data_IF_666149346273
#
_entry.id   IF_666149346273
#
_cell.length_a   1.000
_cell.length_b   1.000
_cell.length_c   1.000
_cell.angle_alpha   90.00
_cell.angle_beta   90.00
_cell.angle_gamma   90.00
#
_symmetry.space_group_name_H-M   'P 1'
#
loop_
_entity.id
_entity.type
_entity.pdbx_description
1 polymer ?
#
# COMPACT_ATOMS: atom_id res chain seq x y z
N UNK A 1 17.22 10.49 -29.49
CA UNK A 1 16.02 9.65 -28.51
C UNK A 1 14.91 10.18 -28.85
N UNK A 2 13.70 9.48 -29.82
CA UNK A 2 12.65 10.55 -29.99
C UNK A 2 11.99 10.21 -28.49
N UNK A 3 11.21 11.67 -28.08
CA UNK A 3 10.15 11.35 -26.96
C UNK A 3 9.21 10.64 -26.58
N UNK A 4 9.56 10.02 -26.85
CA UNK A 4 8.27 8.17 -26.99
C UNK A 4 6.94 9.04 -25.57
N UNK A 5 7.15 9.27 -24.74
CA UNK A 5 6.38 10.25 -23.52
C UNK A 5 5.78 11.39 -23.70
N UNK A 6 6.33 12.02 -25.23
CA UNK A 6 5.29 13.19 -25.68
C UNK A 6 4.13 12.60 -26.58
N UNK A 7 4.40 11.31 -27.48
CA UNK A 7 3.48 10.57 -27.83
C UNK A 7 2.71 9.93 -27.73
N UNK A 8 1.44 8.72 -28.59
CA UNK A 8 0.43 8.81 -27.86
C UNK A 8 0.71 7.50 -27.01
N UNK A 9 1.43 6.68 -27.61
CA UNK A 9 1.96 5.46 -26.36
C UNK A 9 2.43 6.22 -25.01
N UNK A 10 2.93 7.14 -24.88
CA UNK A 10 3.15 7.45 -23.53
C UNK A 10 1.70 8.74 -22.98
N UNK A 11 0.87 8.57 -23.49
CA UNK A 11 -0.61 8.69 -23.04
C UNK A 11 -0.91 7.41 -22.77
N UNK A 12 -1.34 6.45 -23.41
CA UNK A 12 -1.57 5.25 -22.93
C UNK A 12 -0.93 4.71 -21.89
N UNK A 13 0.46 5.07 -21.55
CA UNK A 13 1.15 4.24 -20.56
C UNK A 13 0.70 4.95 -18.82
N UNK A 14 0.60 6.41 -19.11
CA UNK A 14 0.35 6.90 -18.05
C UNK A 14 -1.51 6.58 -17.51
N UNK A 15 -1.81 6.46 -18.39
CA UNK A 15 -3.43 5.78 -18.54
C UNK A 15 -3.51 4.62 -17.48
N UNK A 16 -2.53 3.71 -18.29
CA UNK A 16 -2.58 1.92 -17.69
C UNK A 16 -2.03 2.00 -16.25
N UNK A 17 -1.01 3.02 -16.28
CA UNK A 17 -0.16 3.05 -14.63
C UNK A 17 -1.23 3.87 -13.65
N UNK A 18 -1.92 4.40 -14.16
CA UNK A 18 -2.59 5.06 -13.20
C UNK A 18 -4.13 3.97 -13.09
N UNK A 19 -4.54 3.57 -13.82
CA UNK A 19 -5.43 2.29 -13.31
C UNK A 19 -5.34 1.49 -13.03
N UNK A 20 -3.75 1.02 -12.92
CA UNK A 20 -2.82 0.12 -12.46
C UNK A 20 -2.78 0.73 -10.82
N UNK A 21 -2.13 1.31 -10.06
CA UNK A 21 -2.45 2.28 -9.35
C UNK A 21 -3.41 2.16 -8.28
N UNK A 22 -4.87 2.56 -9.17
CA UNK A 22 -5.96 2.52 -8.57
C UNK A 22 -6.42 0.64 -8.09
N UNK A 23 -6.31 0.05 -9.12
CA UNK A 23 -6.78 -1.46 -8.72
C UNK A 23 -5.67 -1.85 -7.74
N UNK A 24 -4.15 -1.41 -7.43
CA UNK A 24 -3.72 -1.82 -6.36
C UNK A 24 -4.50 -1.62 -5.08
N UNK A 25 -4.60 -0.18 -5.05
CA UNK A 25 -5.38 0.79 -3.59
C UNK A 25 -6.47 -0.68 -3.38
N UNK A 26 -7.36 -0.88 -4.10
CA UNK A 26 -8.45 -1.54 -4.23
C UNK A 26 -8.34 -3.43 -3.58
N UNK A 27 -6.95 -3.85 -4.25
CA UNK A 27 -6.73 -5.11 -3.81
C UNK A 27 -6.00 -5.01 -2.25
N UNK A 28 -5.18 -4.04 -2.03
CA UNK A 28 -4.56 -3.55 -0.97
C UNK A 28 -5.39 -3.50 0.40
N UNK A 29 -7.05 -2.70 0.08
CA UNK A 29 -7.87 -2.84 0.97
C UNK A 29 -8.76 -3.76 1.04
N UNK A 30 -8.32 -4.56 0.02
CA UNK A 30 -10.00 -6.10 0.00
C UNK A 30 -8.77 -6.61 1.11
N UNK A 31 -7.64 -6.98 0.65
CA UNK A 31 -6.45 -7.76 1.40
C UNK A 31 -6.40 -7.85 3.57
N UNK A 32 -7.21 -6.54 3.25
CA UNK A 32 -6.87 -6.30 4.92
C UNK A 32 -7.39 -7.16 5.74
N UNK A 33 -7.03 -7.88 6.71
CA UNK A 33 -7.75 -9.52 7.59
C UNK A 33 -8.57 -8.72 8.28
N UNK A 34 -9.96 -9.59 8.52
CA UNK A 34 -11.01 -9.34 9.40
C UNK A 34 -10.62 -10.09 11.02
N UNK A 35 -11.39 -9.42 11.68
CA UNK A 35 -11.42 -9.60 12.99
C UNK A 35 -11.23 -11.33 12.98
N UNK A 36 -12.09 -11.90 12.70
CA UNK A 36 -11.94 -13.76 12.83
C UNK A 36 -11.09 -14.52 12.12
N UNK A 37 -10.26 -13.46 11.24
CA UNK A 37 -9.16 -14.24 10.60
C UNK A 37 -7.63 -14.02 11.47
N UNK A 38 -7.81 -13.48 12.78
CA UNK A 38 -6.92 -12.92 13.54
C UNK A 38 -6.55 -14.12 14.54
N UNK A 39 -5.35 -14.73 14.80
CA UNK A 39 -5.12 -15.66 15.89
C UNK A 39 -4.36 -14.51 16.86
N UNK A 40 -4.35 -14.99 18.28
CA UNK A 40 -4.46 -14.02 19.38
C UNK A 40 -2.93 -15.07 19.50
N UNK A 41 -1.57 -14.41 19.87
CA UNK A 41 -0.90 -14.99 20.76
C UNK A 41 -0.48 -13.82 22.40
N UNK A 42 -0.01 -14.12 23.50
CA UNK A 42 0.56 -14.13 24.72
C UNK A 42 1.55 -14.64 25.12
N UNK A 43 2.50 -13.60 25.40
CA UNK A 43 3.91 -13.76 26.83
C UNK A 43 4.05 -12.15 26.69
N UNK A 44 5.25 -12.70 27.43
CA UNK A 44 6.12 -11.55 27.50
C UNK A 44 7.49 -11.18 26.56
N UNK A 45 7.79 -9.94 25.99
CA UNK A 45 8.26 -10.03 24.97
C UNK A 45 9.59 -10.34 25.43
N UNK A 46 10.50 -11.10 24.55
CA UNK A 46 11.41 -12.08 24.53
C UNK A 46 12.74 -11.19 24.27
N UNK A 47 12.63 -10.93 23.29
CA UNK A 47 13.63 -10.32 22.03
C UNK A 47 12.75 -9.46 21.41
N UNK A 48 13.70 -8.16 20.84
CA UNK A 48 12.64 -7.07 19.60
C UNK A 48 13.80 -6.51 19.16
N UNK A 49 14.02 -6.32 17.80
CA UNK A 49 14.65 -5.48 16.90
C UNK A 49 14.01 -4.79 16.24
N UNK A 50 14.17 -3.20 16.56
CA UNK A 50 13.38 -2.36 15.06
C UNK A 50 14.56 -2.16 13.96
N UNK A 51 13.98 -2.08 12.80
CA UNK A 51 13.77 -1.71 11.20
C UNK A 51 12.99 -0.61 10.89
N UNK A 52 13.90 0.09 9.86
CA UNK A 52 13.24 1.27 9.43
C UNK A 52 11.59 0.57 8.51
N UNK A 53 11.11 0.75 9.35
CA UNK A 53 9.29 0.72 9.03
C UNK A 53 8.57 -0.42 9.76
N UNK A 54 9.30 -0.98 10.73
CA UNK A 54 8.67 -2.32 11.52
C UNK A 54 9.91 -2.73 12.57
N UNK A 55 8.90 -3.49 13.13
CA UNK A 55 9.53 -3.90 14.76
C UNK A 55 9.24 -5.15 14.97
N UNK A 56 10.70 -6.20 14.70
CA UNK A 56 10.25 -7.81 14.90
C UNK A 56 10.18 -7.82 16.14
N UNK A 57 10.04 -8.88 17.23
CA UNK A 57 9.93 -8.90 18.39
C UNK A 57 9.14 -10.66 18.64
N UNK A 58 9.86 -11.24 19.60
CA UNK A 58 9.46 -12.38 19.96
C UNK A 58 8.69 -12.77 21.09
N UNK A 59 7.88 -13.67 21.30
CA UNK A 59 7.24 -13.67 22.58
C UNK A 59 7.58 -15.09 23.56
N UNK A 60 7.39 -15.23 24.70
CA UNK A 60 8.03 -15.93 25.66
C UNK A 60 7.50 -17.42 24.89
N UNK A 61 6.12 -17.38 24.19
CA UNK A 61 5.27 -18.49 23.38
C UNK A 61 5.78 -18.63 22.65
N UNK A 62 6.96 -18.47 22.04
CA UNK A 62 7.63 -18.66 20.78
C UNK A 62 7.28 -18.26 20.13
N UNK A 63 5.97 -17.60 19.74
CA UNK A 63 5.46 -16.82 18.78
C UNK A 63 6.61 -15.56 18.16
N UNK A 64 6.75 -15.35 16.84
CA UNK A 64 7.71 -14.23 16.08
C UNK A 64 6.79 -13.95 15.19
N UNK A 65 7.22 -12.40 15.68
CA UNK A 65 5.46 -11.29 15.14
C UNK A 65 6.06 -10.40 14.30
N UNK A 66 6.06 -9.54 13.66
CA UNK A 66 6.26 -7.93 13.17
C UNK A 66 5.31 -7.04 13.37
N UNK A 67 5.40 -5.73 13.44
CA UNK A 67 4.36 -4.82 13.82
C UNK A 67 5.26 -3.70 12.76
N UNK A 68 4.37 -3.81 11.62
CA UNK A 68 4.86 -2.37 10.59
C UNK A 68 4.28 -1.24 11.08
N UNK A 69 5.59 -0.24 10.87
CA UNK A 69 4.93 1.64 11.11
C UNK A 69 3.51 2.15 10.77
N UNK A 70 3.31 1.37 9.40
CA UNK A 70 2.69 1.36 8.64
C UNK A 70 0.97 1.42 8.81
N UNK A 71 0.24 0.47 10.21
CA UNK A 71 -0.40 0.22 10.73
C UNK A 71 -0.50 0.79 12.21
N UNK A 72 0.63 1.75 12.62
CA UNK A 72 0.69 1.77 13.54
C UNK A 72 1.23 3.51 13.66
N UNK A 73 0.44 4.73 12.88
CA UNK A 73 0.90 5.78 12.93
C UNK A 73 1.13 6.44 13.61
N UNK A 74 0.78 6.72 14.95
CA UNK A 74 1.09 7.21 16.33
C UNK A 74 2.33 6.42 16.67
N UNK A 75 2.84 5.18 16.34
CA UNK A 75 3.52 5.04 17.18
C UNK A 75 3.56 4.12 18.80
N UNK A 76 2.20 4.09 18.58
CA UNK A 76 1.88 3.82 20.46
C UNK A 76 2.11 2.27 20.41
N UNK A 77 1.70 1.31 19.70
CA UNK A 77 1.20 -0.06 19.59
C UNK A 77 3.20 -0.03 19.65
N UNK A 78 4.26 0.24 18.83
CA UNK A 78 5.33 -0.05 18.71
C UNK A 78 6.12 0.27 20.25
N UNK A 79 5.70 1.67 20.67
CA UNK A 79 5.66 2.12 22.24
C UNK A 79 5.70 0.94 23.13
N UNK A 80 4.40 0.60 22.89
CA UNK A 80 4.11 -0.49 24.47
C UNK A 80 5.03 -1.70 23.92
N UNK A 81 4.94 -2.17 22.69
CA UNK A 81 5.63 -3.50 23.31
C UNK A 81 7.12 -3.39 23.65
N UNK A 82 7.77 -1.93 23.33
CA UNK A 82 9.04 -1.87 24.08
C UNK A 82 9.01 -1.82 25.49
N UNK A 83 7.82 -0.81 25.82
CA UNK A 83 8.08 -0.61 27.28
C UNK A 83 6.74 -1.86 28.38
N UNK A 84 6.83 -2.87 27.31
CA UNK A 84 6.36 -4.08 28.15
C UNK A 84 7.53 -5.18 28.63
N UNK A 85 8.35 -4.59 29.08
CA UNK A 85 9.49 -5.65 29.94
C UNK A 85 9.04 -6.45 30.26
N UNK A 86 8.29 -6.06 31.50
CA UNK A 86 7.67 -7.06 32.67
C UNK A 86 6.30 -7.41 32.41
N UNK A 87 5.37 -7.25 31.51
CA UNK A 87 3.91 -7.77 31.34
C UNK A 87 3.95 -8.56 30.60
N UNK A 88 3.04 -9.52 30.29
CA UNK A 88 2.91 -10.25 29.59
C UNK A 88 1.88 -9.06 28.28
N UNK A 89 1.87 -9.48 27.32
CA UNK A 89 1.01 -8.29 26.30
C UNK A 89 0.83 -9.55 25.79
N UNK A 90 -0.80 -9.03 24.52
CA UNK A 90 -1.65 -9.87 23.92
C UNK A 90 -1.39 -9.46 22.74
N UNK A 91 -1.22 -9.97 21.41
CA UNK A 91 -1.00 -9.66 20.17
C UNK A 91 -1.86 -10.57 18.84
N UNK A 92 -2.74 -9.69 18.51
CA UNK A 92 -3.38 -10.40 17.55
C UNK A 92 -2.43 -10.18 16.33
N UNK A 93 -2.14 -10.96 15.55
CA UNK A 93 -1.91 -11.49 14.26
C UNK A 93 -2.47 -12.17 13.35
N UNK A 94 -1.90 -12.09 11.73
CA UNK A 94 -2.88 -12.74 10.80
C UNK A 94 -1.75 -13.77 10.36
N UNK A 95 -2.08 -15.18 10.30
CA UNK A 95 -1.00 -16.39 10.40
C UNK A 95 -0.72 -16.52 8.58
N UNK A 96 -1.36 -16.24 7.94
CA UNK A 96 -1.49 -16.48 6.30
C UNK A 96 -0.07 -15.20 5.91
N UNK A 97 0.05 -14.37 6.80
CA UNK A 97 0.96 -13.03 6.46
C UNK A 97 1.90 -13.15 7.03
N UNK A 98 3.46 -13.92 6.90
CA UNK A 98 4.53 -14.09 7.42
C UNK A 98 5.35 -13.70 6.47
N UNK A 99 6.82 -13.25 7.77
CA UNK A 99 7.86 -12.62 6.17
C UNK A 99 8.83 -13.17 7.37
N UNK A 100 10.05 -13.53 6.36
CA UNK A 100 11.36 -14.06 6.90
C UNK A 100 12.43 -13.09 6.27
N UNK A 101 13.38 -12.89 7.90
CA UNK A 101 14.46 -11.95 7.49
C UNK A 101 15.62 -12.40 7.73
N UNK A 102 16.95 -11.18 7.07
CA UNK A 102 18.03 -11.73 7.31
C UNK A 102 18.67 -11.80 8.26
N UNK A 103 18.36 -11.12 9.78
CA UNK A 103 19.03 -11.30 10.54
C UNK A 103 18.20 -11.65 11.87
N UNK A 104 17.49 -12.86 11.94
CA UNK A 104 17.00 -13.68 12.74
C UNK A 104 16.15 -14.76 11.90
N UNK A 105 16.25 -15.81 12.86
CA UNK A 105 16.01 -17.03 11.77
C UNK A 105 14.42 -17.37 12.54
N UNK A 106 13.57 -18.06 11.38
CA UNK A 106 12.07 -18.30 11.72
C UNK A 106 11.10 -17.52 10.77
N UNK A 107 10.29 -17.46 11.22
CA UNK A 107 8.64 -16.78 10.13
C UNK A 107 8.35 -15.87 11.47
N UNK A 108 7.85 -14.31 10.84
CA UNK A 108 7.19 -13.12 11.64
C UNK A 108 6.28 -12.98 11.12
N UNK A 109 5.22 -13.39 11.76
CA UNK A 109 3.99 -13.41 11.55
C UNK A 109 3.54 -11.86 12.17
N UNK A 110 2.36 -11.11 10.52
CA UNK A 110 1.85 -9.63 11.03
C UNK A 110 1.28 -9.75 11.87
N UNK A 111 1.88 -8.23 12.91
CA UNK A 111 0.69 -7.92 13.90
C UNK A 111 -0.82 -7.11 13.48
N UNK A 112 -1.40 -7.24 13.77
CA UNK A 112 -2.41 -5.89 13.51
C UNK A 112 -3.36 -5.76 15.09
N UNK A 113 -2.73 -5.63 16.43
CA UNK A 113 -3.22 -5.40 17.39
C UNK A 113 -2.48 -5.35 18.69
N UNK A 114 -2.02 -5.26 19.26
CA UNK A 114 -1.66 -5.09 20.77
C UNK A 114 -2.29 -4.55 21.48
N UNK A 115 -2.24 -5.50 22.87
CA UNK A 115 -3.52 -5.21 24.01
C UNK A 115 -2.41 -5.51 25.55
N UNK A 116 -2.48 -4.66 26.21
CA UNK A 116 -1.69 -4.84 27.57
C UNK A 116 -2.46 -4.74 29.06
N UNK A 117 -2.08 -5.80 29.64
CA UNK A 117 -3.03 -5.72 31.10
C UNK A 117 -4.47 -6.01 30.55
N UNK A 118 -4.95 -6.57 29.11
CA UNK A 118 -6.11 -6.80 28.45
C UNK A 118 -6.58 -5.68 28.48
N UNK A 119 -5.99 -4.33 27.89
CA UNK A 119 -6.64 -3.05 27.40
C UNK A 119 -5.38 -3.21 25.81
N UNK A 120 -6.62 -2.70 24.77
CA UNK A 120 -6.23 -2.58 23.63
C UNK A 120 -5.78 -0.86 23.17
N UNK A 121 -4.38 -1.34 22.63
CA UNK A 121 -3.74 -0.02 22.76
C UNK A 121 -4.24 0.53 21.65
N UNK A 122 -4.32 -0.10 20.02
CA UNK A 122 -5.45 0.38 18.96
C UNK A 122 -6.27 -0.53 18.59
N UNK A 123 -7.80 -0.26 18.58
CA UNK A 123 -8.25 -0.91 17.81
C UNK A 123 -8.04 -1.09 16.16
N UNK A 124 -8.81 -2.25 15.77
CA UNK A 124 -8.65 -3.27 13.95
C UNK A 124 -8.77 -2.42 13.65
N UNK A 125 -10.00 -1.55 13.63
CA UNK A 125 -10.34 -0.42 12.71
C UNK A 125 -9.42 1.22 12.82
N UNK A 126 -8.98 1.20 13.89
CA UNK A 126 -7.36 2.50 13.81
C UNK A 126 -6.83 2.10 12.86
N UNK A 127 -5.82 0.53 13.32
CA UNK A 127 -5.20 0.05 12.26
C UNK A 127 -5.30 -0.27 10.59
N UNK A 128 -6.82 -0.69 10.50
CA UNK A 128 -6.99 -0.43 9.20
C UNK A 128 -7.08 0.83 8.38
N UNK A 129 -7.56 1.98 9.01
CA UNK A 129 -7.29 3.67 8.77
C UNK A 129 -6.10 3.92 8.27
N UNK A 130 -4.67 3.75 9.47
CA UNK A 130 -3.58 3.75 9.21
C UNK A 130 -2.68 3.21 7.97
N UNK A 131 -3.34 1.82 7.95
CA UNK A 131 -2.70 1.03 6.41
C UNK A 131 -3.69 2.14 5.53
N UNK A 132 -5.17 2.46 5.10
CA UNK A 132 -5.85 3.20 4.36
C UNK A 132 -5.40 4.52 3.84
N UNK A 133 -4.64 5.15 5.15
CA UNK A 133 -4.40 6.29 4.68
C UNK A 133 -2.95 6.41 4.30
N UNK A 134 -2.39 5.18 4.39
CA UNK A 134 -0.92 5.31 3.39
C UNK A 134 -1.09 4.69 1.84
N UNK A 135 -2.16 3.85 1.84
CA UNK A 135 -2.65 3.27 0.74
C UNK A 135 -3.44 4.93 -0.07
N UNK A 136 -3.59 5.92 0.41
CA UNK A 136 -4.53 6.70 -0.63
C UNK A 136 -3.44 7.25 -0.94
N UNK A 137 -1.85 7.14 -1.16
CA UNK A 137 -0.51 7.96 -1.99
C UNK A 137 -0.98 7.24 -3.41
N UNK A 138 -1.54 6.21 -3.17
CA UNK A 138 -1.38 5.24 -4.43
C UNK A 138 -2.77 5.36 -5.43
N UNK A 139 -3.71 5.64 -4.58
CA UNK A 139 -4.78 6.10 -5.26
C UNK A 139 -4.47 7.45 -5.63
N UNK A 140 -4.23 8.15 -5.05
CA UNK A 140 -3.88 9.97 -5.51
C UNK A 140 -2.97 10.22 -6.80
N UNK A 141 -1.92 9.32 -6.64
CA UNK A 141 -0.96 9.24 -8.03
C UNK A 141 -1.84 8.41 -8.91
N UNK A 142 -2.29 7.28 -9.05
CA UNK A 142 -3.61 6.42 -9.86
C UNK A 142 -4.15 7.19 -10.48
N UNK A 143 -5.34 7.78 -9.53
CA UNK A 143 -5.86 8.73 -10.69
C UNK A 143 -4.97 10.23 -11.22
N UNK A 144 -4.47 10.69 -10.80
CA UNK A 144 -3.37 12.24 -11.33
C UNK A 144 -2.97 11.57 -12.85
N UNK A 145 -2.53 10.49 -12.60
CA UNK A 145 -1.68 9.62 -13.78
C UNK A 145 -2.55 9.12 -14.73
N UNK A 146 -3.88 8.97 -14.63
CA UNK A 146 -5.23 8.36 -15.20
C UNK A 146 -5.81 9.59 -16.03
N UNK A 147 -6.46 10.63 -15.29
CA UNK A 147 -7.17 12.05 -15.76
C UNK A 147 -5.67 12.46 -16.68
N UNK A 148 -4.12 12.59 -16.51
CA UNK A 148 -3.15 13.09 -17.61
C UNK A 148 -3.01 12.21 -18.44
N UNK A 149 -3.24 10.64 -18.85
CA UNK A 149 -3.10 9.55 -19.74
C UNK A 149 -4.07 10.05 -20.59
N UNK A 150 -5.62 10.19 -19.90
CA UNK A 150 -6.95 10.05 -20.62
C UNK A 150 -7.20 11.83 -21.38
N UNK A 151 -6.23 12.57 -20.62
CA UNK A 151 -6.73 14.26 -21.20
C UNK A 151 -5.60 13.89 -22.57
N UNK A 152 -4.33 13.07 -22.00
CA UNK A 152 -3.79 13.49 -23.65
C UNK A 152 -4.02 12.01 -24.40
N UNK A 153 -5.01 10.99 -24.18
CA UNK A 153 -5.49 10.62 -25.49
C UNK A 153 -6.01 11.42 -26.04
N UNK A 154 -7.11 11.90 -25.70
CA UNK A 154 -7.98 12.86 -25.89
C UNK A 154 -7.70 14.06 -26.91
N UNK A 155 -6.25 14.54 -26.72
CA UNK A 155 -6.08 15.60 -27.19
C UNK A 155 -5.23 15.51 -28.48
N UNK A 156 -4.29 14.06 -28.26
CA UNK A 156 -3.43 13.62 -29.34
C UNK A 156 -4.67 12.64 -30.51
N UNK A 157 -5.76 12.04 -30.40
CA UNK A 157 -7.50 11.79 -30.60
C UNK A 157 -7.21 12.21 -32.49
N UNK A 158 -7.81 11.22 -33.25
CA UNK A 158 -7.83 12.02 -34.70
C UNK A 158 -9.02 13.01 -35.04
N UNK A 159 -9.73 13.62 -33.83
CA UNK A 159 -10.18 14.69 -33.73
C UNK A 159 -10.22 15.82 -34.07
N UNK A 160 -8.81 15.81 -33.45
CA UNK A 160 -8.17 17.61 -34.07
C UNK A 160 -7.77 17.40 -35.70
N UNK A 161 -8.01 16.47 -36.75
CA UNK A 161 -7.44 16.67 -37.68
C UNK A 161 -8.51 16.26 -38.48
N UNK A 162 -9.82 16.90 -38.19
CA UNK A 162 -10.83 17.90 -39.53
C UNK A 162 -11.28 18.64 -39.32
N UNK A 163 -10.39 20.52 -39.65
CA UNK A 163 -11.07 21.30 -40.78
C UNK A 163 -9.88 21.98 -41.42
N UNK A 164 -9.94 21.33 -42.25
CA UNK A 164 -8.65 21.74 -43.79
C UNK A 164 -9.39 21.58 -45.00
N UNK A 165 -10.98 21.93 -45.36
CA UNK A 165 -11.34 21.58 -46.58
C UNK A 165 -11.34 23.45 -47.25
N UNK A 166 -10.31 22.84 -48.55
CA UNK A 166 -10.14 23.48 -49.52
C UNK A 166 -9.38 22.95 -50.86
N UNK A 167 -10.55 23.04 -51.95
CA UNK A 167 -10.41 23.04 -53.34
C UNK A 167 -9.76 22.19 -54.16
N UNK A 168 -9.57 20.93 -53.98
CA UNK A 168 -8.83 20.88 -55.35
C UNK A 168 -8.51 21.32 -56.46
N UNK A 169 -7.62 22.49 -56.69
CA UNK A 169 -7.00 22.78 -57.93
C UNK A 169 -7.42 22.42 -59.41
N UNK A 170 -8.55 23.34 -59.63
CA UNK A 170 -8.75 22.81 -61.25
C UNK A 170 -7.72 23.26 -62.17
N UNK A 171 -7.33 22.05 -62.81
CA UNK A 171 -6.51 22.29 -64.13
C UNK A 171 -7.35 22.78 -65.26
N UNK A 172 -6.35 24.05 -65.64
CA UNK A 172 -6.61 24.50 -66.53
C UNK A 172 -5.25 24.41 -67.93
N UNK A 173 -6.01 23.66 -68.70
CA UNK A 173 -4.98 23.33 -70.25
C UNK A 173 -4.78 24.60 -70.83
N UNK A 174 -4.07 25.32 -71.28
CA UNK A 174 -3.95 25.81 -72.55
C UNK A 174 -2.53 25.10 -73.26
#
# INVERSE_FOLDING_TARGET
MKDWFAGERGAYFFLWLGIGLIALFGVLEYRFPRAAQLETARGRVMWQQETRGALYFTLSDQQQLVLYAKGDGDGRQRQTIRDAELYPVTVKFFRQQKTGIGFAPGAFYTAYGVAVGGKEVASLGQVRGDYRRDNLIALAMGIAAAAAGAWRVRTLGPSSRRAGGGRPASRRSR
#
